data_IF_805167490411
#
_entry.id   IF_805167490411
#
_cell.length_a   1.000
_cell.length_b   1.000
_cell.length_c   1.000
_cell.angle_alpha   90.00
_cell.angle_beta   90.00
_cell.angle_gamma   90.00
#
_symmetry.space_group_name_H-M   'P 1'
#
loop_
_entity.id
_entity.type
_entity.pdbx_description
1 polymer ?
#
# COMPACT_ATOMS: atom_id res chain seq x y z
N UNK A 1 6.95 2.70 5.50
CA UNK A 1 6.71 3.35 6.42
C UNK A 1 5.23 4.11 5.98
N UNK A 2 5.21 4.98 5.67
CA UNK A 2 3.93 5.89 4.73
C UNK A 2 2.49 4.56 4.98
N UNK A 3 2.34 3.42 4.57
CA UNK A 3 1.50 2.60 4.71
C UNK A 3 1.16 1.71 5.92
N UNK A 4 2.30 1.96 6.96
CA UNK A 4 2.27 1.13 8.05
C UNK A 4 1.27 2.58 8.85
N UNK A 5 1.77 4.02 8.99
CA UNK A 5 1.16 4.69 9.36
C UNK A 5 -0.66 4.38 8.96
N UNK A 6 -0.52 4.55 7.81
CA UNK A 6 -2.00 4.47 6.91
C UNK A 6 -2.91 3.35 6.45
N UNK A 7 -2.10 2.29 7.72
CA UNK A 7 -2.51 1.07 7.25
C UNK A 7 -4.19 0.47 6.98
N UNK A 8 -5.27 1.58 7.97
CA UNK A 8 -6.58 1.79 7.54
C UNK A 8 -7.32 2.16 6.44
N UNK A 9 -6.17 2.91 5.64
CA UNK A 9 -6.88 3.59 4.36
C UNK A 9 -6.38 3.21 2.97
N UNK A 10 -7.39 3.08 1.98
CA UNK A 10 -7.21 2.72 0.78
C UNK A 10 -7.44 3.95 -0.23
N UNK A 11 -5.95 4.36 -0.89
CA UNK A 11 -5.66 5.10 -1.74
C UNK A 11 -5.72 5.02 -3.39
N UNK A 12 -5.99 5.72 -3.81
CA UNK A 12 -5.76 5.60 -5.28
C UNK A 12 -4.26 6.12 -5.52
N UNK A 13 -4.08 5.94 -7.36
CA UNK A 13 -2.49 6.54 -7.07
C UNK A 13 -3.13 7.95 -7.34
N UNK A 14 -3.81 8.57 -7.51
CA UNK A 14 -4.05 10.40 -8.02
C UNK A 14 -3.67 10.25 -6.22
N UNK A 15 -4.24 9.99 -5.47
CA UNK A 15 -4.63 10.49 -4.50
C UNK A 15 -3.52 10.03 -3.13
N UNK A 16 -2.41 9.23 -3.91
CA UNK A 16 -1.21 8.90 -3.41
C UNK A 16 -0.19 9.86 -3.57
N UNK A 17 -0.43 10.64 -5.09
CA UNK A 17 0.85 11.38 -5.12
C UNK A 17 0.24 12.74 -4.85
N UNK A 18 -1.11 13.27 -4.78
CA UNK A 18 -1.29 14.45 -3.64
C UNK A 18 -1.05 13.83 -2.65
N UNK A 19 -1.11 13.11 -1.67
CA UNK A 19 -0.34 13.03 -0.47
C UNK A 19 0.98 13.03 -0.30
N UNK A 20 1.47 12.39 -1.10
CA UNK A 20 2.75 12.34 -1.08
C UNK A 20 3.22 14.03 -1.00
N UNK A 21 2.95 14.50 -2.37
CA UNK A 21 3.12 16.16 -2.33
C UNK A 21 3.42 17.25 -0.84
N UNK A 22 1.86 16.53 -0.75
CA UNK A 22 1.49 17.53 0.35
C UNK A 22 2.64 17.28 1.92
N UNK A 23 3.36 15.90 2.02
CA UNK A 23 3.99 15.63 2.74
C UNK A 23 6.19 16.33 2.25
N UNK A 24 6.28 16.76 1.78
CA UNK A 24 7.07 17.25 0.69
C UNK A 24 7.40 16.21 -0.38
N UNK A 25 6.94 15.28 -0.56
CA UNK A 25 7.99 14.36 -1.84
C UNK A 25 6.85 14.59 -3.30
N UNK A 26 7.59 15.28 -3.65
CA UNK A 26 7.28 15.32 -5.40
C UNK A 26 7.82 14.12 -6.13
N UNK A 27 7.10 13.23 -6.09
CA UNK A 27 7.19 12.40 -7.26
C UNK A 27 6.00 12.05 -8.35
N UNK A 28 6.58 11.90 -9.70
CA UNK A 28 5.79 12.00 -10.70
C UNK A 28 4.59 10.47 -10.19
N UNK A 29 3.48 10.47 -11.12
CA UNK A 29 3.20 9.57 -10.89
C UNK A 29 3.52 8.08 -11.60
N UNK A 30 4.20 7.76 -12.28
CA UNK A 30 5.38 6.53 -12.77
C UNK A 30 5.69 6.24 -11.66
N UNK A 31 6.70 7.19 -11.14
CA UNK A 31 7.43 6.42 -10.01
C UNK A 31 6.93 6.12 -9.26
N UNK A 32 5.66 6.64 -8.69
CA UNK A 32 4.50 6.19 -7.73
C UNK A 32 4.39 4.83 -7.83
N UNK A 33 4.03 4.86 -8.88
CA UNK A 33 2.91 3.41 -9.65
C UNK A 33 4.07 2.31 -9.12
N UNK A 34 5.28 2.58 -10.11
CA UNK A 34 6.35 1.67 -9.95
C UNK A 34 6.84 0.99 -8.44
N UNK A 35 6.54 1.98 -7.63
CA UNK A 35 7.09 1.67 -6.28
C UNK A 35 6.06 0.51 -5.57
N UNK A 36 4.57 1.10 -6.11
CA UNK A 36 3.46 0.08 -5.71
C UNK A 36 3.66 -1.29 -6.12
N UNK A 37 3.59 -1.16 -7.16
CA UNK A 37 3.60 -2.74 -7.80
C UNK A 37 4.93 -2.97 -7.06
N UNK A 38 5.94 -2.58 -6.85
CA UNK A 38 7.45 -3.39 -6.23
C UNK A 38 6.62 -3.41 -5.06
N UNK A 39 5.72 -2.84 -4.30
CA UNK A 39 4.99 -3.20 -2.78
C UNK A 39 4.18 -4.49 -2.55
N UNK A 40 3.36 -4.36 -3.51
CA UNK A 40 2.52 -5.60 -4.25
C UNK A 40 3.31 -6.54 -4.25
N UNK A 41 4.34 -6.82 -5.27
CA UNK A 41 4.78 -7.89 -5.53
C UNK A 41 5.52 -8.77 -4.08
N UNK A 42 6.22 -7.27 -3.64
CA UNK A 42 6.78 -8.21 -2.37
C UNK A 42 5.62 -8.33 -1.26
N UNK A 43 4.40 -8.15 -1.55
CA UNK A 43 3.41 -8.58 -0.52
C UNK A 43 3.08 -7.96 0.56
N UNK A 44 3.60 -5.74 0.94
CA UNK A 44 3.64 -5.08 1.54
C UNK A 44 2.19 -4.78 1.39
N UNK A 45 1.64 -4.50 -0.17
CA UNK A 45 0.50 -3.63 0.47
C UNK A 45 -0.47 -4.88 -0.91
N UNK A 46 -2.11 -4.29 -0.97
CA UNK A 46 -2.61 -5.14 -1.65
C UNK A 46 -3.58 -4.20 -2.46
N UNK A 47 -3.60 -4.34 -3.84
CA UNK A 47 -4.77 -3.68 -4.66
C UNK A 47 -6.32 -4.12 -4.88
N UNK A 48 -6.98 -3.39 -4.92
CA UNK A 48 -8.15 -3.59 -5.11
C UNK A 48 -9.15 -2.95 -6.11
N UNK A 49 -9.80 -3.28 -7.14
CA UNK A 49 -10.53 -2.63 -8.06
C UNK A 49 -11.66 -2.18 -7.43
N UNK A 50 -12.56 -1.13 -7.62
CA UNK A 50 -13.59 -0.74 -7.22
C UNK A 50 -13.43 0.39 -8.31
N UNK A 51 -15.11 0.19 -9.18
CA UNK A 51 -15.74 0.95 -9.79
C UNK A 51 -14.53 1.03 -11.34
N UNK A 52 -13.84 0.27 -11.48
CA UNK A 52 -12.75 0.18 -12.41
C UNK A 52 -11.47 1.06 -12.02
N UNK A 53 -11.58 1.30 -10.90
CA UNK A 53 -10.37 2.01 -10.40
C UNK A 53 -9.66 1.03 -9.18
N UNK A 54 -8.24 1.45 -9.24
CA UNK A 54 -7.19 0.36 -8.36
C UNK A 54 -7.19 1.35 -7.15
N UNK A 55 -7.28 0.66 -6.31
CA UNK A 55 -7.50 1.04 -4.29
C UNK A 55 -6.47 0.18 -3.85
N UNK A 56 -5.35 1.42 -3.22
CA UNK A 56 -3.75 0.30 -2.66
C UNK A 56 -3.75 0.68 -1.41
N UNK A 57 -4.26 -0.52 -0.61
CA UNK A 57 -3.89 -0.19 0.86
C UNK A 57 -2.82 -1.49 1.42
N UNK A 58 -2.55 -1.01 2.59
CA UNK A 58 -1.51 -2.08 3.30
C UNK A 58 -2.19 -3.31 3.43
N UNK A 59 -1.37 -4.38 3.20
CA UNK A 59 -1.60 -5.82 3.59
C UNK A 59 -1.78 -6.29 4.62
N UNK A 60 -2.81 -6.45 5.25
CA UNK A 60 -2.92 -6.29 6.88
C UNK A 60 -2.37 -7.69 7.07
N UNK A 61 -1.27 -7.89 6.95
CA UNK A 61 -0.63 -9.35 7.68
C UNK A 61 -1.05 -9.74 8.92
N UNK A 62 -2.42 -10.27 8.96
CA UNK A 62 -2.69 -11.10 10.01
C UNK A 62 -1.65 -11.33 10.29
N UNK A 63 -0.78 -11.29 11.84
CA UNK A 63 0.68 -11.67 11.80
C UNK A 63 0.69 -12.97 11.54
N UNK A 64 1.40 -13.10 10.73
CA UNK A 64 2.49 -14.68 10.75
C UNK A 64 3.28 -15.16 12.18
N UNK A 65 2.21 -14.86 13.25
CA UNK A 65 2.47 -15.98 14.66
C UNK A 65 2.57 -17.46 13.74
N UNK A 66 3.64 -17.94 13.80
CA UNK A 66 3.33 -19.54 13.93
C UNK A 66 3.05 -19.87 14.85
N UNK A 67 1.95 -20.23 14.85
CA UNK A 67 1.30 -21.21 15.86
C UNK A 67 2.33 -22.44 16.19
N UNK A 68 3.04 -21.81 17.04
CA UNK A 68 3.85 -22.86 17.52
C UNK A 68 2.85 -23.88 17.99
N UNK A 69 2.82 -25.19 17.67
CA UNK A 69 2.00 -26.62 18.12
C UNK A 69 2.42 -26.92 19.40
N UNK A 70 1.78 -25.95 20.12
CA UNK A 70 2.34 -26.82 21.82
C UNK A 70 1.66 -28.21 21.84
N UNK A 71 3.20 -28.53 21.61
CA UNK A 71 3.11 -30.36 21.82
C UNK A 71 3.62 -30.64 23.31
#
# INVERSE_FOLDING_TARGET
EFFRFNARIAYTLDELVKVLASIGRKLPAEDVERTLLSLEYGGGIESREIDGVPYYRLRRVLGFTPMKKLR
#
